data_IF_667800537837
#
_entry.id   IF_667800537837
#
_cell.length_a   1.000
_cell.length_b   1.000
_cell.length_c   1.000
_cell.angle_alpha   90.00
_cell.angle_beta   90.00
_cell.angle_gamma   90.00
#
_symmetry.space_group_name_H-M   'P 1'
#
loop_
_entity.id
_entity.type
_entity.pdbx_description
1 polymer ?
#
# COMPACT_ATOMS: atom_id res chain seq x y z
N UNK A 1 21.92 27.12 2.32
CA UNK A 1 22.05 25.78 2.08
C UNK A 1 20.32 25.58 1.79
N UNK A 2 20.57 25.17 0.55
CA UNK A 2 19.44 25.08 -0.33
C UNK A 2 18.40 24.06 -0.18
N UNK A 3 17.27 23.77 0.58
CA UNK A 3 16.87 22.43 0.41
C UNK A 3 16.10 22.49 -0.95
N UNK A 4 16.32 21.21 -1.54
CA UNK A 4 16.04 21.28 -2.86
C UNK A 4 14.14 20.57 -2.49
N UNK A 5 13.72 21.32 -2.64
CA UNK A 5 11.90 20.75 -2.75
C UNK A 5 11.68 19.57 -3.17
N UNK A 6 11.78 18.48 -2.86
CA UNK A 6 11.37 17.27 -3.43
C UNK A 6 9.64 17.11 -3.21
N UNK A 7 9.01 17.89 -4.03
CA UNK A 7 8.00 17.17 -4.15
C UNK A 7 7.21 15.90 -4.12
N UNK A 8 7.76 14.74 -3.37
CA UNK A 8 7.02 14.04 -4.09
C UNK A 8 5.61 13.85 -3.67
N UNK A 9 4.95 13.65 -5.13
CA UNK A 9 3.72 13.80 -5.18
C UNK A 9 3.31 11.97 -5.04
N UNK A 10 3.06 11.96 -3.54
CA UNK A 10 2.57 10.21 -3.11
C UNK A 10 1.26 9.94 -3.94
N UNK A 11 1.31 9.30 -5.08
CA UNK A 11 0.69 8.57 -5.97
C UNK A 11 -0.22 7.95 -5.64
N UNK A 12 0.52 7.04 -4.31
CA UNK A 12 0.59 5.77 -3.75
C UNK A 12 -0.63 6.22 -2.72
N UNK A 13 -0.93 7.55 -2.32
CA UNK A 13 -2.22 7.98 -1.24
C UNK A 13 -3.59 8.00 -2.06
N UNK A 14 -3.75 7.75 -3.70
CA UNK A 14 -4.84 7.78 -3.90
C UNK A 14 -5.79 6.69 -3.83
N UNK A 15 -4.88 5.45 -3.98
CA UNK A 15 -5.40 4.18 -3.03
C UNK A 15 -6.51 4.07 -1.73
N UNK A 16 -5.96 5.15 -0.86
CA UNK A 16 -6.09 5.08 0.49
C UNK A 16 -7.19 6.47 0.73
N UNK A 17 -7.23 7.37 -0.51
CA UNK A 17 -8.27 8.19 -0.14
C UNK A 17 -9.56 8.45 -0.19
N UNK A 18 -10.26 7.09 -1.59
CA UNK A 18 -11.55 6.69 -1.51
C UNK A 18 -11.70 5.11 -1.10
N UNK A 19 -12.87 4.77 -0.75
CA UNK A 19 -13.18 3.13 -0.66
C UNK A 19 -13.80 3.32 -2.36
N UNK A 20 -12.79 1.88 -2.40
CA UNK A 20 -13.06 1.50 -3.78
C UNK A 20 -13.56 0.58 -3.57
N UNK A 21 -14.93 0.29 -4.76
CA UNK A 21 -15.50 -1.22 -4.79
C UNK A 21 -15.08 -2.54 -5.05
N UNK A 22 -14.47 -1.68 -6.52
CA UNK A 22 -13.97 -2.80 -7.59
C UNK A 22 -12.49 -2.44 -7.60
N UNK A 23 -12.13 -3.75 -8.09
CA UNK A 23 -10.72 -3.79 -8.24
C UNK A 23 -10.36 -3.46 -9.98
N UNK A 24 -9.46 -2.13 -10.66
CA UNK A 24 -8.99 -1.89 -11.30
C UNK A 24 -7.83 -1.79 -11.35
N UNK A 25 -6.84 -1.89 -13.01
CA UNK A 25 -5.90 -1.93 -13.08
C UNK A 25 -4.79 -0.75 -12.45
N UNK A 26 -3.81 -0.93 -12.30
CA UNK A 26 -3.12 -0.35 -11.42
C UNK A 26 -3.25 0.19 -9.94
N UNK A 27 -4.48 -0.56 -9.30
CA UNK A 27 -5.20 -0.62 -7.97
C UNK A 27 -4.12 -1.65 -7.17
N UNK A 28 -3.75 -0.94 -5.61
CA UNK A 28 -3.48 -1.85 -5.03
C UNK A 28 -4.37 -3.00 -4.09
N UNK A 29 -3.95 -3.85 -4.06
CA UNK A 29 -4.67 -5.35 -3.51
C UNK A 29 -3.62 -5.76 -2.21
N UNK A 30 -4.11 -6.23 -0.99
CA UNK A 30 -3.66 -7.47 -0.35
C UNK A 30 -4.47 -8.71 -0.61
N UNK A 31 -3.17 -9.57 -0.69
CA UNK A 31 -3.66 -10.96 -0.73
C UNK A 31 -3.21 -11.53 0.49
N UNK A 32 -4.26 -11.53 0.99
CA UNK A 32 -4.47 -12.87 2.08
C UNK A 32 -4.85 -13.75 1.78
N UNK A 33 -3.61 -14.39 2.33
CA UNK A 33 -3.85 -16.04 2.33
C UNK A 33 -4.46 -16.66 3.73
N UNK A 34 -3.77 -15.89 4.49
CA UNK A 34 -3.75 -16.48 6.27
C UNK A 34 -2.49 -15.09 7.44
N UNK A 35 -2.92 -14.91 8.29
CA UNK A 35 -2.82 -14.06 9.65
C UNK A 35 -0.89 -14.09 9.04
N UNK A 36 -0.33 -14.91 8.93
CA UNK A 36 1.20 -15.08 8.33
C UNK A 36 1.60 -14.72 6.68
N UNK A 37 0.46 -14.83 6.26
CA UNK A 37 0.83 -14.81 4.70
C UNK A 37 -0.34 -14.04 4.11
N UNK A 38 0.27 -12.42 4.03
CA UNK A 38 -0.19 -11.60 3.38
C UNK A 38 0.83 -11.03 2.43
N UNK A 39 0.38 -10.30 1.52
CA UNK A 39 1.19 -9.41 0.39
C UNK A 39 0.57 -8.27 -0.12
N UNK A 40 1.30 -7.60 -0.48
CA UNK A 40 0.51 -6.75 -1.34
C UNK A 40 0.80 -6.30 -2.62
N UNK A 41 0.11 -5.92 -3.35
CA UNK A 41 0.25 -6.27 -4.98
C UNK A 41 -0.39 -5.32 -5.87
N UNK A 42 0.42 -4.62 -6.37
CA UNK A 42 0.00 -3.64 -7.64
C UNK A 42 -0.58 -4.37 -8.53
N UNK A 43 -2.28 -3.91 -9.29
CA UNK A 43 -2.83 -4.85 -9.99
C UNK A 43 -1.91 -4.35 -11.96
N UNK A 44 -1.12 -4.85 -12.09
CA UNK A 44 -0.55 -4.98 -13.09
C UNK A 44 -0.75 -6.24 -13.98
N UNK A 45 -1.66 -6.78 -14.94
CA UNK A 45 -1.98 -8.09 -15.26
C UNK A 45 -0.76 -8.40 -16.49
N UNK A 46 -0.23 -7.67 -16.81
CA UNK A 46 1.10 -7.82 -17.56
C UNK A 46 2.43 -7.26 -17.15
N UNK A 47 3.64 -8.32 -17.21
CA UNK A 47 5.18 -7.66 -17.26
C UNK A 47 6.10 -7.90 -18.21
N UNK A 48 6.79 -7.46 -18.10
CA UNK A 48 8.13 -7.53 -19.20
C UNK A 48 9.38 -8.60 -18.63
N UNK A 49 9.25 -9.79 -19.31
CA UNK A 49 10.14 -10.46 -19.05
C UNK A 49 12.10 -9.83 -19.16
N UNK A 50 12.77 -10.46 -18.81
CA UNK A 50 14.48 -9.93 -19.03
C UNK A 50 14.79 -9.82 -20.14
N UNK A 51 13.69 -10.34 -21.14
CA UNK A 51 14.06 -10.89 -22.99
C UNK A 51 13.42 -9.56 -23.48
N UNK A 52 12.76 -8.73 -22.82
CA UNK A 52 11.81 -7.16 -23.54
C UNK A 52 10.87 -7.60 -23.85
N UNK A 53 10.06 -8.70 -23.14
CA UNK A 53 8.75 -9.19 -23.79
C UNK A 53 7.71 -9.16 -22.78
N UNK A 54 6.77 -8.88 -23.48
CA UNK A 54 5.15 -8.53 -22.56
C UNK A 54 4.56 -10.28 -22.56
N UNK A 55 4.59 -10.58 -20.69
CA UNK A 55 4.31 -11.71 -20.40
C UNK A 55 2.89 -11.12 -19.46
N UNK A 56 2.47 -12.38 -19.66
CA UNK A 56 0.97 -12.60 -18.27
C UNK A 56 1.85 -12.48 -16.88
N UNK A 57 1.38 -11.47 -15.99
CA UNK A 57 2.02 -11.52 -14.56
C UNK A 57 0.87 -12.12 -13.48
N UNK A 58 2.37 -13.14 -13.21
CA UNK A 58 1.59 -14.63 -12.31
C UNK A 58 2.24 -14.03 -10.99
N UNK A 59 1.53 -14.04 -10.17
CA UNK A 59 1.80 -13.87 -8.57
C UNK A 59 2.34 -15.25 -7.72
N UNK A 60 3.34 -15.34 -7.39
CA UNK A 60 3.13 -16.48 -6.71
C UNK A 60 3.33 -16.35 -5.15
N UNK A 61 2.40 -17.99 -4.38
CA UNK A 61 2.34 -17.61 -2.91
C UNK A 61 2.74 -19.02 -2.36
N UNK A 62 2.99 -19.10 -1.50
CA UNK A 62 3.19 -20.49 -0.91
C UNK A 62 2.02 -21.04 -0.97
N UNK A 63 0.64 -20.99 -1.14
CA UNK A 63 -0.43 -21.55 -1.64
C UNK A 63 -0.81 -22.06 -3.36
N UNK A 64 -0.06 -21.33 -3.92
CA UNK A 64 -0.09 -21.78 -5.49
C UNK A 64 0.24 -19.95 -6.00
N UNK A 65 0.00 -20.29 -7.57
CA UNK A 65 0.21 -19.19 -8.13
C UNK A 65 -1.28 -18.24 -8.25
N UNK A 66 -1.11 -16.94 -8.76
CA UNK A 66 -2.81 -16.07 -8.84
C UNK A 66 -2.23 -15.52 -10.27
N UNK A 67 -3.09 -15.45 -11.60
CA UNK A 67 -3.33 -14.70 -12.47
C UNK A 67 -3.31 -13.28 -11.87
N UNK A 68 -2.88 -12.39 -12.00
CA UNK A 68 -2.80 -10.60 -11.34
C UNK A 68 -4.21 -10.46 -12.28
N UNK A 69 -4.51 -10.77 -13.64
CA UNK A 69 -5.48 -9.73 -14.36
C UNK A 69 -7.03 -10.76 -13.73
N UNK A 70 -6.72 -11.82 -12.91
CA UNK A 70 -7.88 -12.39 -12.68
C UNK A 70 -8.36 -11.78 -11.40
N UNK A 71 -8.16 -10.54 -10.57
CA UNK A 71 -8.44 -9.47 -10.37
C UNK A 71 -9.04 -8.52 -10.35
N UNK A 72 -8.92 -8.43 -12.16
CA UNK A 72 -9.60 -6.94 -12.25
C UNK A 72 -11.37 -7.02 -12.46
N UNK A 73 -11.89 -6.44 -12.37
CA UNK A 73 -13.31 -5.87 -12.32
C UNK A 73 -13.91 -7.30 -10.66
N UNK A 74 -13.19 -7.58 -9.89
CA UNK A 74 -13.48 -8.19 -8.49
C UNK A 74 -13.61 -7.28 -7.77
N UNK A 75 -14.43 -7.20 -6.94
CA UNK A 75 -14.68 -6.86 -5.55
C UNK A 75 -13.87 -7.13 -4.54
N UNK A 76 -13.20 -5.81 -3.81
CA UNK A 76 -12.37 -6.18 -3.35
C UNK A 76 -13.14 -6.95 -1.81
N UNK A 77 -12.40 -7.65 -1.07
CA UNK A 77 -13.45 -8.77 0.25
C UNK A 77 -13.71 -9.82 -0.71
N UNK A 78 -13.13 -9.99 -1.64
CA UNK A 78 -13.46 -11.52 -2.22
C UNK A 78 -12.94 -12.33 -2.02
N UNK A 79 -13.11 -13.71 -2.47
CA UNK A 79 -12.33 -14.90 -2.48
C UNK A 79 -12.12 -14.93 -3.73
N UNK A 80 -10.83 -14.95 -4.35
CA UNK A 80 -9.60 -15.38 -5.30
C UNK A 80 -8.90 -16.48 -5.34
N UNK A 81 -9.31 -17.20 -6.63
CA UNK A 81 -8.95 -19.00 -6.67
C UNK A 81 -7.03 -18.61 -7.16
N UNK A 82 -6.50 -19.12 -6.23
CA UNK A 82 -5.17 -19.30 -6.28
C UNK A 82 -4.86 -21.20 -7.43
N UNK A 83 -3.98 -21.21 -7.68
CA UNK A 83 -3.53 -22.98 -8.15
C UNK A 83 -3.46 -24.14 -7.66
N UNK A 84 -3.52 -24.05 -6.22
CA UNK A 84 -3.58 -25.13 -4.72
C UNK A 84 -4.44 -24.42 -3.47
N UNK A 85 -5.62 -23.73 -4.10
CA UNK A 85 -6.25 -23.04 -2.98
C UNK A 85 -6.95 -21.94 -3.42
N UNK A 86 -6.99 -20.91 -2.44
CA UNK A 86 -7.50 -19.46 -2.62
C UNK A 86 -7.14 -18.23 -1.31
N UNK A 87 -7.17 -17.23 -1.89
CA UNK A 87 -7.03 -16.21 -0.96
C UNK A 87 -7.97 -15.02 -1.14
N UNK A 88 -7.48 -13.88 -0.11
CA UNK A 88 -9.00 -13.11 -0.37
C UNK A 88 -8.17 -11.94 -1.05
N UNK A 89 -9.06 -11.05 -1.82
CA UNK A 89 -8.71 -9.92 -2.42
C UNK A 89 -9.01 -8.84 -1.13
N UNK A 90 -8.03 -7.94 -0.75
CA UNK A 90 -8.38 -7.20 0.31
C UNK A 90 -7.92 -6.12 0.15
N UNK A 91 -8.97 -4.50 0.46
CA UNK A 91 -8.61 -2.99 0.79
C UNK A 91 -7.68 -3.14 1.45
N UNK A 92 -6.61 -2.41 0.63
CA UNK A 92 -5.45 -1.67 1.34
C UNK A 92 -5.64 -0.64 2.39
N UNK A 93 -6.01 -1.23 3.82
CA UNK A 93 -5.61 -0.47 5.07
C UNK A 93 -4.32 -0.04 5.14
N UNK A 94 -4.50 1.50 6.27
CA UNK A 94 -2.65 1.43 6.58
C UNK A 94 -2.35 0.24 7.48
N UNK A 95 -3.19 -0.63 7.75
CA UNK A 95 -2.77 -1.84 9.25
C UNK A 95 -2.35 -2.55 8.26
N UNK A 96 -3.04 -2.83 7.32
CA UNK A 96 -2.50 -4.50 6.70
C UNK A 96 -1.63 -3.81 5.34
N UNK A 97 -1.65 -2.56 5.40
CA UNK A 97 -0.44 -1.92 4.36
C UNK A 97 0.80 -2.51 5.16
N UNK A 98 0.91 -1.64 6.46
CA UNK A 98 2.23 -1.84 7.37
C UNK A 98 2.26 -3.04 7.48
N UNK A 99 1.31 -4.48 7.67
CA UNK A 99 1.73 -6.06 7.58
C UNK A 99 2.69 -6.50 6.62
N UNK A 100 2.32 -5.80 5.53
CA UNK A 100 2.87 -6.43 4.07
C UNK A 100 4.14 -5.10 3.69
N UNK A 101 4.81 -4.71 4.70
CA UNK A 101 5.71 -3.93 4.09
C UNK A 101 7.12 -4.96 4.41
N UNK A 102 8.16 -4.89 3.64
CA UNK A 102 9.72 -5.54 3.42
C UNK A 102 10.43 -4.81 4.78
N UNK A 103 10.54 -5.55 5.69
CA UNK A 103 11.66 -4.97 6.46
C UNK A 103 13.16 -4.83 6.06
N UNK A 104 12.71 -3.05 5.17
CA UNK A 104 14.26 -2.92 4.70
C UNK A 104 14.38 -1.22 5.62
N UNK A 105 13.58 -1.25 6.44
CA UNK A 105 13.74 0.40 7.18
C UNK A 105 12.77 -0.10 8.52
N UNK A 106 13.54 0.73 9.76
CA UNK A 106 12.72 0.53 10.69
C UNK A 106 11.16 0.61 10.45
N UNK A 107 10.04 -0.04 11.05
CA UNK A 107 8.78 0.33 10.74
C UNK A 107 7.92 0.66 11.86
N UNK A 108 7.48 1.12 12.09
CA UNK A 108 6.71 1.30 13.20
C UNK A 108 4.92 0.82 12.82
N UNK A 109 4.87 0.42 14.27
CA UNK A 109 3.15 -0.96 14.10
C UNK A 109 2.06 0.42 14.64
N UNK A 110 1.12 -0.48 14.77
CA UNK A 110 -0.07 0.23 14.94
C UNK A 110 -0.47 0.77 16.57
N UNK A 111 0.25 0.08 17.10
CA UNK A 111 0.48 0.49 18.64
C UNK A 111 1.27 1.80 18.86
N UNK A 112 1.93 1.78 18.35
CA UNK A 112 2.86 3.09 18.39
C UNK A 112 2.74 4.44 17.45
N UNK A 113 1.69 3.73 16.61
CA UNK A 113 1.14 4.84 15.28
C UNK A 113 -0.09 5.52 16.12
N UNK A 114 -0.61 4.70 16.95
CA UNK A 114 -2.01 5.12 18.18
C UNK A 114 -1.79 5.87 18.53
N UNK A 115 -0.74 5.64 19.48
CA UNK A 115 -0.15 6.81 20.52
C UNK A 115 0.05 7.86 19.61
N UNK A 116 1.00 7.95 18.68
CA UNK A 116 1.30 9.20 18.21
C UNK A 116 0.05 10.23 17.65
N UNK A 117 -0.75 9.40 16.93
CA UNK A 117 -1.75 10.32 16.68
C UNK A 117 -2.42 10.72 17.90
N UNK A 118 -2.94 10.35 19.03
CA UNK A 118 -3.34 10.64 20.34
C UNK A 118 -2.79 11.69 20.97
N UNK A 119 -1.67 11.68 21.02
CA UNK A 119 -0.42 12.23 21.62
C UNK A 119 -0.71 14.13 21.08
N UNK A 120 -0.42 13.49 19.20
CA UNK A 120 -0.64 14.71 18.78
C UNK A 120 -1.94 15.51 18.59
N UNK A 121 -2.79 15.02 19.52
CA UNK A 121 -4.44 15.12 19.16
C UNK A 121 -4.83 15.20 17.23
N UNK A 122 -4.56 14.56 16.82
CA UNK A 122 -5.12 14.55 15.36
C UNK A 122 -6.31 14.43 15.02
N UNK A 123 -6.79 14.91 14.07
CA UNK A 123 -8.13 14.89 13.52
C UNK A 123 -8.13 15.64 11.83
N UNK A 124 -9.50 15.28 11.48
CA UNK A 124 -9.71 15.44 10.57
C UNK A 124 -9.36 17.06 9.77
N UNK A 125 -9.31 17.50 9.14
CA UNK A 125 -8.23 19.21 9.16
C UNK A 125 -7.16 18.67 9.35
N UNK A 126 -6.05 18.58 10.13
CA UNK A 126 -4.81 18.54 11.11
C UNK A 126 -4.27 18.83 9.38
N UNK A 127 -3.05 19.32 9.99
CA UNK A 127 -2.11 19.88 8.74
C UNK A 127 -0.69 18.86 9.60
N UNK A 128 -0.25 18.24 8.76
CA UNK A 128 1.43 17.36 9.56
C UNK A 128 2.05 17.51 8.48
N UNK A 129 3.21 17.29 9.40
CA UNK A 129 4.69 17.77 8.69
C UNK A 129 5.12 15.93 9.43
N UNK A 130 5.37 15.09 8.57
CA UNK A 130 6.53 13.88 8.82
C UNK A 130 7.82 14.12 8.27
N UNK A 131 8.92 13.91 9.08
CA UNK A 131 10.37 14.23 8.26
C UNK A 131 10.62 12.43 9.07
N UNK A 132 11.30 11.52 7.72
CA UNK A 132 11.39 10.41 7.74
C UNK A 132 10.78 9.36 7.25
N UNK A 133 10.20 9.80 5.94
CA UNK A 133 8.83 8.95 5.58
C UNK A 133 9.01 7.24 5.62
N UNK A 134 10.12 6.87 5.65
CA UNK A 134 10.91 5.45 5.82
C UNK A 134 9.74 4.48 4.46
N UNK A 135 9.10 3.63 5.21
CA UNK A 135 8.41 2.57 4.16
C UNK A 135 6.74 3.34 4.15
N UNK A 136 6.31 4.25 4.98
CA UNK A 136 5.01 4.95 4.56
C UNK A 136 3.92 4.42 5.71
N UNK A 137 4.87 3.44 6.56
CA UNK A 137 3.74 3.20 7.73
C UNK A 137 3.10 3.79 8.60
N UNK A 138 3.69 5.28 9.03
CA UNK A 138 2.97 6.56 9.54
C UNK A 138 2.34 7.17 8.41
N UNK A 139 3.02 7.57 7.89
CA UNK A 139 2.52 8.37 6.70
C UNK A 139 0.94 8.02 6.25
N UNK A 140 0.79 6.73 5.74
CA UNK A 140 -0.76 5.91 5.58
C UNK A 140 -1.50 6.22 6.80
N UNK A 141 -1.03 6.49 7.80
CA UNK A 141 -2.03 6.17 9.21
C UNK A 141 -2.49 7.61 9.38
N UNK A 142 -1.70 8.69 9.27
CA UNK A 142 -1.31 9.99 9.43
C UNK A 142 -2.76 10.80 7.93
N UNK A 143 -2.23 10.39 7.06
CA UNK A 143 -3.38 10.36 5.99
C UNK A 143 -5.22 10.07 6.32
N UNK A 144 -4.89 8.63 6.63
CA UNK A 144 -6.41 8.46 6.85
C UNK A 144 -7.10 9.62 7.95
N UNK A 145 -5.63 9.91 9.23
CA UNK A 145 -6.46 10.46 10.44
C UNK A 145 -6.99 11.80 10.02
N UNK A 146 -5.97 12.69 9.13
CA UNK A 146 -5.98 13.94 8.55
C UNK A 146 -7.22 13.99 7.46
N UNK A 147 -8.09 13.01 6.89
CA UNK A 147 -9.07 12.96 5.90
C UNK A 147 -10.53 13.77 6.69
N UNK A 148 -11.22 14.14 5.97
CA UNK A 148 -10.99 14.33 4.14
C UNK A 148 -10.06 15.83 3.38
N UNK A 149 -10.18 16.78 5.20
CA UNK A 149 -9.73 17.72 4.44
C UNK A 149 -8.09 18.43 5.48
N UNK A 150 -7.75 17.93 5.97
CA UNK A 150 -6.12 18.18 6.40
C UNK A 150 -5.37 17.49 5.10
N UNK A 151 -3.92 17.68 5.54
CA UNK A 151 -2.92 17.26 5.16
C UNK A 151 -1.63 17.04 5.75
N UNK A 152 -0.98 16.00 5.18
CA UNK A 152 0.42 15.16 5.40
C UNK A 152 1.47 15.70 4.49
N UNK A 153 2.02 16.40 5.01
CA UNK A 153 3.49 16.67 4.27
C UNK A 153 4.91 15.47 5.20
N UNK A 154 5.31 15.06 3.68
CA UNK A 154 6.29 13.92 4.39
C UNK A 154 7.56 13.82 3.71
N UNK A 155 8.76 13.71 4.26
CA UNK A 155 10.10 13.64 3.90
C UNK A 155 10.99 13.04 3.94
N UNK A 156 11.70 12.48 2.59
CA UNK A 156 12.17 11.32 2.90
C UNK A 156 13.43 11.06 1.70
N UNK A 157 14.49 10.74 2.53
CA UNK A 157 15.43 10.64 1.71
C UNK A 157 15.51 10.08 0.59
N UNK A 158 14.29 9.18 0.30
CA UNK A 158 14.37 8.06 -0.55
C UNK A 158 13.23 7.88 -1.30
N UNK A 159 13.14 8.84 -2.75
CA UNK A 159 11.99 9.12 -3.33
C UNK A 159 11.90 7.70 -4.34
N UNK A 160 12.60 6.82 -3.87
CA UNK A 160 12.61 5.60 -5.11
C UNK A 160 11.77 4.35 -4.02
N UNK A 161 11.56 4.58 -3.03
CA UNK A 161 10.86 3.36 -2.56
C UNK A 161 9.58 3.34 -2.55
N UNK A 162 8.92 4.15 -3.16
CA UNK A 162 7.78 3.52 -4.23
C UNK A 162 7.67 3.81 -5.77
N UNK A 163 8.38 3.86 -6.16
CA UNK A 163 8.79 3.20 -7.52
C UNK A 163 8.64 1.62 -7.80
N UNK A 164 7.89 0.71 -7.53
CA UNK A 164 7.98 -0.52 -7.90
C UNK A 164 6.10 -0.90 -7.27
#
# INVERSE_FOLDING_TARGET
MIFKKAHIALNIIMSFDRYKEVIEEGDTVIIYVNIHSMYSLEVKPEKVNKNGEVTTNIFQTSYGALKVKDLIGQRFGTKVRLSRGYAYALYPTPDLWTRTLPHRTQILYSTDISLIILQLELRPGSIVVESGTGSGSLAHSLVRTVAPTGHLYTFGKFGALFKR
#
